data_IF_155899895748
#
_entry.id   IF_155899895748
#
_cell.length_a   1.000
_cell.length_b   1.000
_cell.length_c   1.000
_cell.angle_alpha   90.00
_cell.angle_beta   90.00
_cell.angle_gamma   90.00
#
_symmetry.space_group_name_H-M   'P 1'
#
loop_
_entity.id
_entity.type
_entity.pdbx_description
1 polymer ?
#
# COMPACT_ATOMS: atom_id res chain seq x y z
N UNK A 1 7.81 33.92 12.74
CA UNK A 1 7.93 33.28 11.63
C UNK A 1 7.48 32.19 11.10
N UNK A 2 6.20 31.85 10.73
CA UNK A 2 5.71 31.17 10.59
C UNK A 2 6.22 29.89 8.72
N UNK A 3 6.72 29.43 9.33
CA UNK A 3 7.07 28.02 7.39
C UNK A 3 6.09 26.75 8.25
N UNK A 4 5.13 27.32 6.86
CA UNK A 4 4.37 26.22 6.49
C UNK A 4 4.99 25.06 5.34
N UNK A 5 4.21 24.00 5.62
CA UNK A 5 4.28 23.22 4.77
C UNK A 5 3.23 22.11 3.79
N UNK A 6 3.07 22.28 2.97
CA UNK A 6 1.84 21.50 2.34
C UNK A 6 2.07 20.63 1.31
N UNK A 7 1.60 19.46 1.01
CA UNK A 7 1.54 18.15 0.53
C UNK A 7 0.75 18.15 -0.34
N UNK A 8 0.78 18.03 -1.93
CA UNK A 8 0.44 17.35 -2.96
C UNK A 8 0.45 16.36 -3.47
N UNK A 9 -0.41 15.39 -2.96
CA UNK A 9 -0.44 13.50 -3.45
C UNK A 9 -1.26 13.38 -3.85
N UNK A 10 -0.65 12.71 -4.99
CA UNK A 10 -1.20 11.72 -6.03
C UNK A 10 -0.86 10.52 -6.29
N UNK A 11 -1.91 9.67 -5.75
CA UNK A 11 -2.35 8.34 -6.12
C UNK A 11 -2.22 7.80 -7.42
N UNK A 12 -1.51 6.76 -8.18
CA UNK A 12 -2.11 6.43 -9.83
C UNK A 12 -3.04 5.60 -9.72
N UNK A 13 -3.98 4.99 -8.70
CA UNK A 13 -4.95 4.88 -8.43
C UNK A 13 -6.12 5.17 -7.74
N UNK A 14 -5.81 5.93 -6.55
CA UNK A 14 -6.45 7.11 -5.94
C UNK A 14 -6.54 8.06 -6.53
N UNK A 15 -5.95 8.33 -7.75
CA UNK A 15 -5.92 10.06 -8.04
C UNK A 15 -5.72 10.94 -6.77
N UNK A 16 -6.02 12.07 -7.01
CA UNK A 16 -5.91 13.17 -5.74
C UNK A 16 -6.03 12.40 -4.54
N UNK A 17 -5.01 12.19 -3.71
CA UNK A 17 -5.71 11.59 -2.29
C UNK A 17 -5.13 12.37 -1.35
N UNK A 18 -4.64 14.15 -1.54
CA UNK A 18 -4.58 15.20 -0.92
C UNK A 18 -6.43 16.29 -1.20
N UNK A 19 -7.20 15.39 -1.90
CA UNK A 19 -8.21 16.21 -1.88
C UNK A 19 -9.42 16.67 -0.99
N UNK A 20 -9.44 17.64 -0.50
CA UNK A 20 -10.12 18.26 0.54
C UNK A 20 -9.48 17.86 2.12
N UNK A 21 -8.29 17.56 1.94
CA UNK A 21 -7.45 17.44 3.46
C UNK A 21 -7.26 18.15 4.34
N UNK A 22 -7.44 19.68 3.78
CA UNK A 22 -7.44 21.03 4.45
C UNK A 22 -8.79 21.32 4.77
N UNK A 23 -9.62 20.73 4.98
CA UNK A 23 -10.93 21.09 5.06
C UNK A 23 -11.40 21.35 6.73
N UNK A 24 -12.26 22.05 7.07
CA UNK A 24 -12.83 22.11 8.30
C UNK A 24 -13.34 20.49 9.02
N UNK A 25 -13.95 20.03 7.91
CA UNK A 25 -14.08 18.48 8.31
C UNK A 25 -13.25 17.50 8.74
N UNK A 26 -12.05 17.66 7.44
CA UNK A 26 -10.52 16.92 7.87
C UNK A 26 -9.99 17.51 9.26
N UNK A 27 -9.52 18.44 9.18
CA UNK A 27 -8.32 19.02 10.27
C UNK A 27 -8.95 20.35 11.30
N UNK A 28 -10.27 20.03 10.95
CA UNK A 28 -10.58 20.94 12.36
C UNK A 28 -10.58 22.03 12.05
N UNK A 29 -10.09 23.42 13.36
CA UNK A 29 -9.87 24.19 13.19
C UNK A 29 -8.41 24.92 12.31
N UNK A 30 -7.66 23.78 12.29
CA UNK A 30 -6.41 24.03 11.67
C UNK A 30 -6.58 24.43 10.19
N UNK A 31 -7.57 24.46 9.26
CA UNK A 31 -7.93 24.77 8.16
C UNK A 31 -7.26 26.02 7.58
N UNK A 32 -6.86 25.95 6.59
CA UNK A 32 -6.54 27.40 5.59
C UNK A 32 -7.32 27.55 4.33
N UNK A 33 -8.21 28.45 4.16
CA UNK A 33 -8.65 29.12 2.94
C UNK A 33 -7.88 29.11 1.66
N UNK A 34 -8.42 28.36 0.71
CA UNK A 34 -7.45 28.37 -0.62
C UNK A 34 -6.08 27.54 -0.40
N UNK A 35 -6.08 26.30 0.76
CA UNK A 35 -5.51 25.18 0.25
C UNK A 35 -6.01 23.54 0.72
N UNK A 36 -7.21 23.89 0.40
CA UNK A 36 -8.48 22.60 0.61
C UNK A 36 -8.19 21.69 -0.03
N UNK A 37 -7.39 21.46 -1.15
CA UNK A 37 -6.97 20.09 -1.96
C UNK A 37 -5.34 19.80 -1.62
N UNK A 38 -4.54 19.86 -0.05
CA UNK A 38 -3.39 19.94 0.43
C UNK A 38 -3.29 19.30 1.23
N UNK A 39 -2.35 18.62 2.08
CA UNK A 39 -2.18 18.12 3.24
C UNK A 39 -1.12 18.83 3.86
N UNK A 40 -1.65 19.36 5.26
CA UNK A 40 -0.72 20.36 6.02
C UNK A 40 0.43 19.33 6.77
N UNK A 41 1.86 19.68 6.24
CA UNK A 41 2.51 19.21 6.59
C UNK A 41 3.54 19.74 7.99
N UNK A 42 3.63 18.92 9.50
CA UNK A 42 3.71 19.71 10.11
C UNK A 42 5.59 19.25 10.54
N UNK A 43 6.07 18.52 9.89
CA UNK A 43 8.03 18.33 9.42
C UNK A 43 7.71 17.30 8.44
N UNK A 44 9.28 17.93 7.75
CA UNK A 44 10.10 17.04 6.53
C UNK A 44 11.03 16.65 6.99
N UNK A 45 11.52 15.45 6.98
CA UNK A 45 13.12 15.00 7.20
C UNK A 45 13.77 14.43 5.88
N UNK A 46 14.74 14.86 4.49
CA UNK A 46 14.73 14.06 4.14
C UNK A 46 16.85 14.05 3.85
N UNK A 47 17.24 13.52 3.67
CA UNK A 47 18.52 13.01 3.70
C UNK A 47 19.09 12.02 2.48
N UNK A 48 20.75 12.60 1.56
CA UNK A 48 21.39 12.03 1.22
C UNK A 48 22.88 11.90 1.70
N UNK A 49 23.58 10.35 1.78
CA UNK A 49 24.73 10.58 2.19
C UNK A 49 25.34 10.03 1.24
N UNK A 50 26.22 9.81 0.74
CA UNK A 50 27.66 9.49 -0.55
C UNK A 50 29.02 9.47 0.12
N UNK A 51 29.10 8.01 0.40
CA UNK A 51 30.60 7.11 0.64
C UNK A 51 30.89 7.24 -1.24
N UNK A 52 30.86 5.75 -1.82
CA UNK A 52 31.34 5.91 -3.17
C UNK A 52 30.08 6.44 -4.16
N UNK A 53 28.73 5.87 -4.33
CA UNK A 53 27.60 6.15 -4.73
C UNK A 53 27.04 7.01 -4.07
N UNK A 54 25.98 7.46 -4.62
CA UNK A 54 24.98 8.25 -3.54
C UNK A 54 23.93 7.55 -3.07
N UNK A 55 23.72 7.52 -1.98
CA UNK A 55 22.33 7.08 -1.18
C UNK A 55 21.79 8.15 -0.89
N UNK A 56 20.23 6.97 -1.43
CA UNK A 56 18.88 8.19 -1.36
C UNK A 56 18.53 7.71 0.03
N UNK A 57 18.30 8.25 1.16
CA UNK A 57 16.92 8.09 1.99
C UNK A 57 15.75 8.51 1.97
N UNK A 58 14.99 7.74 2.60
CA UNK A 58 12.81 7.71 2.23
C UNK A 58 13.36 9.38 2.98
N UNK A 59 12.28 9.98 2.16
CA UNK A 59 11.91 11.11 2.91
C UNK A 59 10.87 10.91 4.15
N UNK A 60 10.99 11.43 5.19
CA UNK A 60 10.10 11.18 6.47
C UNK A 60 8.91 12.55 6.18
N UNK A 61 8.25 12.54 6.95
CA UNK A 61 7.27 13.43 6.96
C UNK A 61 5.73 13.30 7.95
N UNK A 62 5.72 14.10 8.38
CA UNK A 62 4.42 13.79 9.84
C UNK A 62 3.32 15.12 9.45
N UNK A 63 1.72 14.45 9.56
CA UNK A 63 0.88 15.05 9.56
C UNK A 63 0.30 15.29 10.65
N UNK A 64 -1.02 15.84 10.40
CA UNK A 64 -2.13 15.63 11.56
C UNK A 64 -2.90 14.27 11.14
N UNK A 65 -3.76 13.97 12.03
CA UNK A 65 -4.94 13.21 11.15
C UNK A 65 -5.63 13.32 10.16
N UNK A 66 -6.35 13.63 9.16
CA UNK A 66 -6.81 13.97 8.54
C UNK A 66 -7.84 13.07 7.55
N UNK A 67 -8.37 13.38 6.85
CA UNK A 67 -9.21 12.44 5.30
C UNK A 67 -8.11 11.64 4.39
N UNK A 68 -6.86 12.16 4.39
CA UNK A 68 -5.97 11.47 3.30
C UNK A 68 -5.55 10.18 4.41
N UNK A 69 -5.59 10.06 5.60
CA UNK A 69 -5.16 9.22 6.54
C UNK A 69 -5.91 7.80 6.03
N UNK A 70 -7.04 7.38 6.00
CA UNK A 70 -7.21 5.83 5.14
C UNK A 70 -7.08 5.58 4.18
N UNK A 71 -6.63 6.80 3.10
CA UNK A 71 -5.90 6.27 1.87
C UNK A 71 -4.61 6.08 1.67
N UNK A 72 -3.87 6.68 2.83
CA UNK A 72 -2.60 6.34 2.76
C UNK A 72 -2.33 5.09 3.40
N UNK A 73 -2.95 4.24 4.36
CA UNK A 73 -3.40 3.47 5.04
C UNK A 73 -3.70 2.30 3.37
N UNK A 74 -4.92 2.45 2.56
CA UNK A 74 -5.15 1.41 0.99
C UNK A 74 -3.97 1.59 0.42
N UNK A 75 -3.32 2.51 0.29
CA UNK A 75 -1.83 3.05 -0.41
C UNK A 75 -0.75 1.75 0.08
N UNK A 76 -0.39 2.10 1.01
CA UNK A 76 0.71 0.92 1.69
C UNK A 76 0.20 -0.26 1.45
N UNK A 77 -0.85 -1.04 2.07
CA UNK A 77 -1.37 -2.26 1.52
C UNK A 77 -0.99 -2.73 0.19
N UNK A 78 -1.69 -1.87 -0.87
CA UNK A 78 -1.83 -2.07 -2.43
C UNK A 78 -0.15 -1.49 -3.23
N UNK A 79 1.19 -1.56 -2.08
CA UNK A 79 1.90 -0.70 -2.77
C UNK A 79 1.67 0.02 -3.68
N UNK A 80 0.62 1.11 -4.03
CA UNK A 80 0.60 2.05 -5.07
C UNK A 80 1.71 2.81 -5.02
N UNK A 81 2.00 3.07 -6.40
CA UNK A 81 2.81 4.57 -6.82
C UNK A 81 2.08 5.86 -6.68
N UNK A 82 3.23 6.76 -6.16
CA UNK A 82 2.16 8.02 -5.72
C UNK A 82 3.53 8.88 -6.36
N UNK A 83 2.56 10.38 -6.64
CA UNK A 83 3.44 11.52 -6.90
C UNK A 83 3.06 12.30 -5.84
N UNK A 84 4.51 12.52 -5.07
CA UNK A 84 4.33 13.37 -3.85
C UNK A 84 4.76 15.59 -4.29
N UNK A 85 4.50 16.31 -4.35
CA UNK A 85 4.76 17.85 -4.09
C UNK A 85 5.07 18.36 -2.74
N UNK A 86 6.09 18.23 -2.31
CA UNK A 86 5.87 19.37 -1.11
C UNK A 86 6.00 20.76 -1.42
N UNK A 87 5.23 21.54 -0.92
CA UNK A 87 5.65 22.90 -1.11
C UNK A 87 5.46 23.76 0.26
N UNK A 88 6.96 24.64 0.21
CA UNK A 88 7.51 25.02 1.67
C UNK A 88 6.93 26.51 1.20
N UNK A 89 6.10 27.29 2.74
CA UNK A 89 6.62 28.63 2.33
C UNK A 89 6.75 29.12 3.46
N UNK A 90 7.18 30.44 3.33
CA UNK A 90 7.77 31.63 4.27
C UNK A 90 7.41 32.87 4.34
N UNK A 91 7.49 33.96 4.88
CA UNK A 91 7.35 35.49 4.96
C UNK A 91 8.06 35.78 4.36
N UNK A 92 7.42 36.43 3.35
CA UNK A 92 8.43 37.36 2.76
C UNK A 92 8.59 39.30 3.50
N UNK A 93 9.65 39.66 2.79
CA UNK A 93 9.40 41.15 3.36
C UNK A 93 8.85 42.41 3.56
N UNK A 94 7.35 41.97 2.30
CA UNK A 94 6.25 42.48 2.32
C UNK A 94 5.24 41.86 3.32
N UNK A 95 5.13 40.67 4.30
CA UNK A 95 4.40 40.46 5.47
C UNK A 95 3.62 39.33 4.38
N UNK A 96 3.86 39.01 3.14
CA UNK A 96 2.75 37.95 2.99
C UNK A 96 3.63 36.38 2.64
N UNK A 97 2.78 35.24 2.62
CA UNK A 97 3.16 34.23 2.45
C UNK A 97 3.72 33.83 0.88
N UNK A 98 4.74 33.39 0.57
CA UNK A 98 5.44 32.85 -0.50
C UNK A 98 5.94 31.47 -0.56
N UNK A 99 5.66 30.70 -1.75
CA UNK A 99 6.04 30.06 -1.83
C UNK A 99 7.11 29.67 -2.71
N UNK A 100 8.60 29.82 -1.85
CA UNK A 100 10.13 30.15 -1.89
C UNK A 100 10.89 28.60 -2.05
N UNK A 101 10.22 27.16 -1.81
CA UNK A 101 11.29 26.10 -2.05
C UNK A 101 9.83 24.91 -2.23
N UNK A 102 10.38 23.93 -3.15
CA UNK A 102 9.37 23.03 -4.08
C UNK A 102 10.12 21.57 -3.84
N UNK A 103 9.70 19.94 -2.94
CA UNK A 103 10.41 19.09 -3.04
C UNK A 103 9.62 18.17 -4.03
N UNK A 104 9.91 17.69 -4.78
CA UNK A 104 8.72 16.99 -5.49
C UNK A 104 9.27 15.63 -5.49
N UNK A 105 8.71 14.56 -5.54
CA UNK A 105 9.04 13.05 -6.12
C UNK A 105 7.94 12.65 -6.70
N UNK A 106 8.73 11.67 -7.79
CA UNK A 106 8.40 10.90 -9.15
C UNK A 106 8.05 9.41 -8.41
N UNK A 107 6.91 8.40 -8.68
CA UNK A 107 6.88 7.36 -8.60
C UNK A 107 7.33 7.08 -6.85
N UNK A 108 6.86 7.61 -6.20
CA UNK A 108 7.03 7.58 -4.88
C UNK A 108 6.31 6.14 -4.45
N UNK A 109 6.59 5.09 -3.13
CA UNK A 109 5.68 4.47 -2.75
C UNK A 109 6.31 4.40 -1.03
N UNK A 110 4.93 4.12 0.20
CA UNK A 110 5.11 3.81 1.58
C UNK A 110 6.49 3.11 1.64
N UNK A 111 6.57 3.17 2.30
CA UNK A 111 7.78 2.23 3.37
C UNK A 111 7.33 1.73 5.00
N UNK A 112 6.71 3.16 5.42
CA UNK A 112 6.45 3.34 6.64
C UNK A 112 5.04 3.72 6.58
N UNK A 113 4.42 3.50 8.02
CA UNK A 113 2.93 4.51 7.73
C UNK A 113 2.75 4.07 9.84
N UNK A 114 3.06 4.92 10.14
CA UNK A 114 2.84 4.87 11.70
C UNK A 114 1.74 6.39 12.08
N UNK A 115 0.22 5.58 13.23
CA UNK A 115 -0.41 7.03 13.00
C UNK A 115 0.22 6.38 15.13
N UNK A 116 0.08 7.60 15.39
CA UNK A 116 0.44 8.21 17.07
C UNK A 116 -0.74 9.33 17.81
N UNK A 117 -0.99 8.38 18.65
CA UNK A 117 -2.39 8.71 19.70
C UNK A 117 -1.57 9.69 20.89
N UNK A 118 -1.53 10.34 21.38
CA UNK A 118 -0.95 10.83 22.90
C UNK A 118 -1.39 9.80 23.80
N UNK A 119 -0.79 9.60 25.14
CA UNK A 119 -1.37 8.88 26.12
C UNK A 119 -2.41 10.32 26.32
N UNK A 120 -3.47 9.89 26.83
CA UNK A 120 -4.66 10.50 27.12
C UNK A 120 -4.14 11.32 29.15
N UNK A 121 -3.31 10.78 29.55
CA UNK A 121 -3.17 10.86 30.85
C UNK A 121 -2.08 11.89 30.86
N UNK A 122 -1.03 11.20 30.24
CA UNK A 122 0.36 11.85 30.29
C UNK A 122 0.68 13.28 29.46
N UNK A 123 -0.25 13.07 28.10
CA UNK A 123 0.42 14.29 26.74
C UNK A 123 -1.01 14.61 26.18
N UNK A 124 -2.04 14.80 27.14
CA UNK A 124 -2.92 15.51 26.90
C UNK A 124 -3.44 17.11 26.10
N UNK A 125 -1.74 17.60 25.87
CA UNK A 125 -1.72 18.36 24.95
C UNK A 125 -1.13 18.37 23.68
N UNK A 126 -0.70 17.21 23.18
CA UNK A 126 -0.10 16.52 22.16
C UNK A 126 -1.41 16.28 21.53
N UNK A 127 -1.35 16.81 19.62
CA UNK A 127 -2.39 16.41 18.60
C UNK A 127 -2.00 15.57 17.74
N UNK A 128 -3.11 14.28 17.79
CA UNK A 128 -2.55 13.03 17.46
C UNK A 128 -2.25 13.44 16.06
N UNK A 129 -0.82 12.28 15.68
CA UNK A 129 0.00 12.62 14.29
C UNK A 129 0.17 11.50 13.40
N UNK A 130 0.66 11.39 12.59
CA UNK A 130 0.82 10.19 11.23
C UNK A 130 2.30 10.77 11.28
N UNK A 131 3.37 9.83 10.59
CA UNK A 131 4.34 9.61 10.38
C UNK A 131 4.38 8.70 9.30
N UNK A 132 4.92 9.25 7.87
CA UNK A 132 5.02 8.54 6.52
C UNK A 132 6.20 8.75 6.12
N UNK A 133 6.79 7.65 5.71
CA UNK A 133 8.09 7.63 5.10
C UNK A 133 8.07 7.36 3.10
N UNK A 134 8.00 8.39 2.76
CA UNK A 134 8.29 7.72 1.21
C UNK A 134 9.39 7.21 0.37
N UNK A 135 9.71 6.40 -0.02
CA UNK A 135 10.90 5.80 -0.97
C UNK A 135 10.55 6.45 -2.38
N UNK A 136 11.33 6.26 -3.11
CA UNK A 136 10.77 7.33 -4.69
C UNK A 136 11.91 6.85 -5.53
N UNK A 137 11.71 7.14 -6.92
CA UNK A 137 12.55 6.65 -7.87
C UNK A 137 13.38 8.03 -8.49
N UNK A 138 12.50 9.22 -8.37
CA UNK A 138 13.37 10.20 -8.45
C UNK A 138 12.66 11.41 -7.65
N UNK A 139 13.64 12.36 -7.59
CA UNK A 139 13.33 13.60 -6.65
C UNK A 139 14.27 14.97 -7.07
N UNK A 140 13.45 15.98 -7.11
CA UNK A 140 13.67 17.23 -8.10
C UNK A 140 13.49 18.19 -6.38
N UNK A 141 14.40 18.93 -6.49
CA UNK A 141 14.18 20.63 -5.54
C UNK A 141 14.13 21.42 -6.18
N UNK A 142 14.01 22.67 -5.80
CA UNK A 142 13.35 23.93 -6.98
C UNK A 142 13.26 24.83 -5.86
N UNK A 143 14.21 26.15 -6.14
CA UNK A 143 14.27 27.46 -4.97
C UNK A 143 13.57 27.99 -5.96
N UNK A 144 12.43 28.31 -5.87
CA UNK A 144 11.03 29.42 -6.82
C UNK A 144 11.58 30.82 -6.20
N UNK A 145 11.90 31.46 -5.34
CA UNK A 145 12.55 32.88 -5.19
C UNK A 145 14.17 32.84 -5.49
N UNK A 146 15.01 31.98 -5.85
CA UNK A 146 15.81 32.28 -6.15
C UNK A 146 16.86 31.67 -7.88
N UNK A 147 15.55 30.55 -8.37
CA UNK A 147 15.67 29.87 -9.09
C UNK A 147 16.43 29.23 -9.49
N UNK A 148 17.02 28.39 -8.86
CA UNK A 148 17.91 26.87 -8.98
C UNK A 148 17.22 25.74 -8.80
N UNK A 149 17.76 24.95 -9.08
CA UNK A 149 16.78 23.77 -9.21
C UNK A 149 17.48 22.60 -9.68
N UNK A 150 17.68 21.58 -8.98
CA UNK A 150 18.21 20.17 -8.67
C UNK A 150 16.92 18.75 -9.05
N UNK A 151 17.63 17.90 -9.88
CA UNK A 151 17.05 16.59 -10.27
C UNK A 151 18.39 15.30 -9.80
N UNK A 152 17.65 14.47 -9.04
CA UNK A 152 18.19 13.20 -8.58
C UNK A 152 17.45 11.94 -9.14
N UNK A 153 17.92 11.10 -9.54
CA UNK A 153 17.31 9.82 -9.73
C UNK A 153 18.26 8.66 -9.26
N UNK A 154 17.19 8.11 -7.94
CA UNK A 154 17.78 7.16 -6.74
C UNK A 154 17.63 5.85 -8.03
N UNK A 155 18.55 4.68 -7.57
CA UNK A 155 18.54 3.84 -8.09
C UNK A 155 17.61 2.86 -7.80
N UNK A 156 16.53 2.94 -7.49
CA UNK A 156 15.70 1.65 -7.06
C UNK A 156 15.11 0.80 -8.61
N UNK A 157 16.13 -0.09 -8.27
CA UNK A 157 15.80 -1.13 -9.41
C UNK A 157 15.18 -2.36 -8.49
N UNK A 158 13.76 -2.66 -8.06
CA UNK A 158 13.06 -3.19 -7.83
C UNK A 158 11.72 -3.10 -7.08
N UNK A 159 10.96 -2.03 -7.19
CA UNK A 159 9.79 -2.14 -6.86
C UNK A 159 8.66 -1.09 -7.63
N UNK A 160 8.68 -2.04 -8.81
CA UNK A 160 7.83 -1.81 -10.00
C UNK A 160 6.06 -2.02 -9.15
N UNK A 161 5.03 -1.30 -9.61
CA UNK A 161 3.93 -1.90 -9.07
C UNK A 161 3.84 -3.33 -9.37
N UNK A 162 3.24 -4.24 -8.04
CA UNK A 162 2.60 -5.43 -8.56
C UNK A 162 2.17 -5.97 -9.72
N UNK A 163 3.20 -6.45 -10.40
CA UNK A 163 3.47 -7.18 -11.59
C UNK A 163 2.12 -8.29 -11.13
N UNK A 164 0.71 -8.23 -11.72
CA UNK A 164 -0.12 -9.66 -11.76
C UNK A 164 1.74 -10.39 -11.87
N UNK A 165 1.34 -11.62 -11.36
CA UNK A 165 2.74 -13.24 -11.49
C UNK A 165 2.59 -13.67 -13.10
N UNK A 166 1.15 -13.06 -13.72
CA UNK A 166 1.30 -13.41 -15.08
C UNK A 166 0.98 -12.11 -16.38
N UNK A 167 1.79 -11.08 -15.67
CA UNK A 167 1.58 -9.99 -16.54
C UNK A 167 1.97 -10.15 -18.21
N UNK A 168 3.18 -11.11 -18.20
CA UNK A 168 4.27 -11.89 -18.95
C UNK A 168 4.07 -12.81 -19.59
N UNK A 169 2.57 -13.50 -19.51
CA UNK A 169 2.14 -14.93 -20.04
C UNK A 169 0.98 -14.79 -20.58
N UNK A 170 0.90 -13.44 -21.52
CA UNK A 170 -0.44 -13.54 -22.44
C UNK A 170 -0.37 -14.13 -23.61
N UNK A 171 0.63 -14.72 -23.99
CA UNK A 171 0.57 -15.99 -24.76
C UNK A 171 0.50 -17.53 -23.98
N UNK A 172 -0.06 -17.58 -22.75
CA UNK A 172 0.15 -18.88 -22.33
C UNK A 172 -1.32 -19.60 -21.95
N UNK A 173 -2.41 -18.40 -22.13
CA UNK A 173 -3.52 -18.44 -21.83
C UNK A 173 -3.89 -19.25 -21.98
N UNK A 174 -4.15 -19.87 -24.07
CA UNK A 174 -4.58 -21.15 -24.36
C UNK A 174 -3.93 -22.20 -24.02
N UNK A 175 -2.82 -22.39 -23.50
CA UNK A 175 -1.98 -23.36 -22.93
C UNK A 175 -2.03 -23.85 -21.90
N UNK A 176 -2.56 -23.05 -20.81
CA UNK A 176 -2.92 -23.07 -19.14
C UNK A 176 -4.29 -24.03 -19.50
N UNK A 177 -4.88 -23.46 -20.03
CA UNK A 177 -6.77 -23.88 -20.41
C UNK A 177 -6.19 -25.73 -20.88
N UNK A 178 -5.70 -25.88 -21.83
CA UNK A 178 -5.19 -27.26 -22.21
C UNK A 178 -4.32 -28.15 -21.11
N UNK A 179 -3.75 -27.63 -20.39
CA UNK A 179 -2.73 -28.25 -19.67
C UNK A 179 -3.77 -28.65 -18.37
N UNK A 180 -4.74 -27.65 -18.28
CA UNK A 180 -5.94 -28.13 -16.67
C UNK A 180 -6.43 -28.79 -17.43
N UNK A 181 -7.16 -28.53 -18.46
CA UNK A 181 -7.56 -30.12 -18.92
C UNK A 181 -7.68 -31.16 -18.75
N UNK A 182 -6.10 -31.11 -19.01
CA UNK A 182 -5.80 -32.48 -19.26
C UNK A 182 -5.11 -32.89 -17.74
N UNK A 183 -4.46 -31.92 -16.91
CA UNK A 183 -4.44 -32.76 -15.59
C UNK A 183 -5.08 -32.69 -15.29
N UNK A 184 -6.59 -32.52 -14.88
CA UNK A 184 -7.91 -32.63 -14.47
C UNK A 184 -8.82 -33.95 -14.63
N UNK A 185 -7.79 -34.41 -15.99
CA UNK A 185 -8.41 -36.44 -16.30
C UNK A 185 -7.95 -37.09 -15.35
N UNK A 186 -6.86 -36.35 -14.80
CA UNK A 186 -6.04 -37.64 -13.93
C UNK A 186 -6.27 -37.95 -12.47
N UNK A 187 -6.93 -38.84 -12.41
CA UNK A 187 -6.93 -39.58 -11.03
C UNK A 187 -5.96 -38.90 -10.17
N UNK A 188 -6.03 -38.80 -9.29
CA UNK A 188 -4.80 -37.93 -8.28
C UNK A 188 -5.03 -39.16 -6.74
N UNK A 189 -3.89 -40.26 -6.51
CA UNK A 189 -3.59 -40.28 -5.34
C UNK A 189 -2.54 -39.54 -4.65
N UNK A 190 -2.85 -39.30 -3.57
CA UNK A 190 -2.04 -38.33 -2.20
C UNK A 190 -1.65 -39.52 -1.89
N UNK A 191 -0.13 -39.94 -1.75
CA UNK A 191 1.14 -40.53 -0.69
C UNK A 191 1.23 -39.96 0.19
N UNK A 192 0.65 -40.52 1.47
CA UNK A 192 1.25 -40.00 2.86
C UNK A 192 2.68 -40.04 3.27
N UNK A 193 3.50 -39.01 3.15
CA UNK A 193 4.76 -39.40 4.51
C UNK A 193 4.86 -38.22 5.48
N UNK A 194 5.03 -38.62 6.46
CA UNK A 194 4.85 -38.59 7.78
C UNK A 194 4.97 -37.42 8.53
N UNK A 195 4.39 -38.06 9.90
CA UNK A 195 3.95 -37.34 11.00
C UNK A 195 2.94 -35.95 10.70
N UNK A 196 1.67 -36.00 11.17
CA UNK A 196 0.26 -35.54 12.08
C UNK A 196 0.26 -33.92 10.99
N UNK A 197 -0.89 -34.18 10.26
CA UNK A 197 -1.45 -33.29 9.68
C UNK A 197 -2.53 -32.72 10.60
N UNK A 198 -2.78 -31.58 11.27
CA UNK A 198 -4.04 -31.26 11.54
C UNK A 198 -4.94 -30.94 10.79
N UNK A 199 -6.68 -31.09 10.83
CA UNK A 199 -7.61 -30.91 10.50
C UNK A 199 -7.50 -30.27 9.41
N UNK A 200 -8.31 -31.16 8.07
CA UNK A 200 -8.65 -30.34 6.44
C UNK A 200 -10.02 -29.77 6.50
N UNK A 201 -10.34 -28.94 5.98
CA UNK A 201 -11.39 -28.55 5.40
C UNK A 201 -11.71 -28.23 3.95
N UNK A 202 -12.52 -28.77 3.38
CA UNK A 202 -12.72 -28.63 1.51
C UNK A 202 -13.90 -28.38 1.52
N UNK A 203 -14.11 -27.37 0.62
CA UNK A 203 -15.74 -26.84 -0.24
C UNK A 203 -15.47 -27.57 -1.68
N UNK A 204 -16.20 -28.31 -1.87
CA UNK A 204 -16.75 -29.03 -3.14
C UNK A 204 -18.28 -28.32 -3.97
N UNK A 205 -18.11 -27.91 -4.68
CA UNK A 205 -19.42 -27.00 -5.92
C UNK A 205 -19.57 -28.49 -6.68
N UNK A 206 -20.38 -28.35 -6.69
CA UNK A 206 -21.39 -29.68 -7.74
C UNK A 206 -22.40 -28.88 -8.21
N UNK A 207 -22.79 -29.51 -9.86
CA UNK A 207 -24.02 -28.59 -9.77
C UNK A 207 -25.43 -28.49 -9.36
N UNK A 208 -25.55 -29.27 -8.20
CA UNK A 208 -26.66 -29.42 -7.46
C UNK A 208 -26.40 -28.27 -5.75
N UNK A 209 -25.16 -28.09 -5.95
CA UNK A 209 -24.62 -27.18 -4.97
C UNK A 209 -23.55 -27.39 -4.22
N UNK A 210 -23.54 -26.43 -3.22
CA UNK A 210 -22.07 -25.95 -2.70
C UNK A 210 -22.21 -27.69 -1.45
N UNK A 211 -21.00 -28.31 -1.53
CA UNK A 211 -21.37 -29.47 -0.37
C UNK A 211 -19.99 -28.59 0.66
N UNK A 212 -19.99 -28.50 1.21
CA UNK A 212 -18.87 -28.19 2.42
C UNK A 212 -18.89 -29.54 4.09
N UNK A 213 -17.65 -29.82 4.15
CA UNK A 213 -17.55 -30.86 5.21
C UNK A 213 -15.85 -30.73 5.75
N UNK A 214 -15.89 -30.32 7.35
CA UNK A 214 -14.96 -30.04 8.05
C UNK A 214 -14.10 -31.89 8.45
N UNK A 215 -12.97 -32.27 8.10
CA UNK A 215 -12.65 -33.42 8.74
C UNK A 215 -11.75 -33.76 9.86
N UNK A 216 -12.12 -34.35 10.72
CA UNK A 216 -12.01 -34.29 12.26
C UNK A 216 -10.93 -34.99 12.46
N UNK A 217 -10.23 -36.12 11.86
CA UNK A 217 -9.35 -37.28 12.00
C UNK A 217 -8.70 -37.75 11.31
N UNK A 218 -7.49 -37.56 11.04
CA UNK A 218 -6.37 -37.85 9.84
C UNK A 218 -7.07 -39.48 9.43
N UNK A 219 -6.65 -40.20 8.47
CA UNK A 219 -6.71 -41.48 7.74
C UNK A 219 -7.67 -41.56 6.76
N UNK A 220 -8.48 -41.40 6.38
CA UNK A 220 -9.62 -42.39 6.19
C UNK A 220 -10.19 -41.15 4.76
N UNK A 221 -10.15 -41.59 3.40
CA UNK A 221 -10.86 -40.82 2.38
C UNK A 221 -11.89 -40.82 2.06
N UNK A 222 -13.28 -40.26 2.79
CA UNK A 222 -14.31 -40.14 2.23
C UNK A 222 -14.86 -40.43 0.93
N UNK A 223 -15.07 -41.51 0.71
CA UNK A 223 -15.39 -41.90 -0.50
C UNK A 223 -16.62 -40.87 -1.14
N UNK A 224 -16.86 -40.28 -2.22
CA UNK A 224 -18.15 -39.33 -2.50
C UNK A 224 -18.73 -40.55 -3.76
N UNK A 225 -19.67 -41.31 -3.20
CA UNK A 225 -20.51 -42.06 -4.60
C UNK A 225 -21.08 -41.58 -5.01
N UNK A 226 -20.96 -40.50 -6.03
CA UNK A 226 -22.21 -39.79 -7.48
C UNK A 226 -22.67 -41.17 -8.17
N UNK A 227 -24.09 -41.06 -9.07
CA UNK A 227 -24.39 -42.14 -9.35
C UNK A 227 -24.03 -42.14 -10.78
N UNK A 228 -23.28 -40.96 -11.21
CA UNK A 228 -23.04 -40.07 -12.19
C UNK A 228 -21.65 -39.62 -12.51
N UNK A 229 -21.37 -39.39 -13.43
CA UNK A 229 -20.00 -38.70 -13.37
C UNK A 229 -20.72 -37.07 -13.84
N UNK A 230 -20.41 -36.52 -12.71
CA UNK A 230 -20.59 -34.80 -12.97
C UNK A 230 -19.21 -33.96 -12.73
N UNK A 231 -19.43 -33.00 -13.15
CA UNK A 231 -17.96 -32.09 -13.06
C UNK A 231 -18.28 -31.77 -11.56
N UNK A 232 -16.69 -31.45 -10.63
CA UNK A 232 -16.78 -31.24 -9.99
C UNK A 232 -15.96 -30.18 -9.92
N UNK A 233 -16.00 -28.77 -9.19
CA UNK A 233 -14.83 -27.85 -9.04
C UNK A 233 -14.83 -27.74 -7.29
N UNK A 234 -13.03 -27.83 -6.92
CA UNK A 234 -12.72 -27.93 -5.49
C UNK A 234 -12.48 -26.42 -5.36
N UNK A 235 -13.98 -25.33 -4.50
CA UNK A 235 -13.42 -23.87 -4.19
C UNK A 235 -12.03 -23.71 -3.63
N UNK A 236 -12.32 -24.73 -2.44
CA UNK A 236 -11.00 -23.97 -1.63
C UNK A 236 -10.64 -25.46 -0.67
N UNK A 237 -9.31 -25.82 -0.81
CA UNK A 237 -8.55 -26.89 0.29
C UNK A 237 -7.64 -26.02 0.68
N UNK A 238 -7.83 -26.03 2.15
CA UNK A 238 -6.99 -25.61 3.64
C UNK A 238 -6.71 -26.35 4.20
N UNK A 239 -5.50 -26.51 5.17
CA UNK A 239 -5.47 -27.24 6.22
C UNK A 239 -5.28 -26.01 7.70
N UNK A 240 -6.20 -26.53 8.44
CA UNK A 240 -6.60 -25.83 9.20
C UNK A 240 -5.19 -25.90 10.82
N UNK A 241 -4.71 -24.85 10.66
CA UNK A 241 -3.80 -25.18 12.54
C UNK A 241 -4.96 -24.32 13.37
N UNK A 242 -5.84 -25.17 14.05
CA UNK A 242 -6.55 -24.18 14.82
C UNK A 242 -5.37 -24.71 15.88
N UNK A 243 -5.00 -22.93 16.23
CA UNK A 243 -4.18 -22.79 17.55
C UNK A 243 -5.31 -23.15 18.52
N UNK A 244 -4.20 -23.85 19.64
CA UNK A 244 -5.11 -23.28 20.85
C UNK A 244 -4.13 -22.20 21.77
#
# INVERSE_FOLDING_TARGET
MSYLIYLSLKGKKQGLISAGCSTPESIGNRYQAGREDEIQVLHIRHGMTRDQNVNHLPVNFTKPIDKSSPLLGLAIDKNELLDALFKCYRTNQAGQLELFYEIKLTGATIVDFSCHYPHSIDDNDQIPYETVQLDYKSISFTHRAAGTTGYAISQLQGREEERPLLSGFSNIQPLIETVAAFLFSQKFKLKYQGDICPNIAYGVRTEKGLIEDMFKTSGTTKQFETKKEETIEVEYLYQTKIGI
#
